data_IF_448409015164
#
_entry.id   IF_448409015164
#
_cell.length_a   1.000
_cell.length_b   1.000
_cell.length_c   1.000
_cell.angle_alpha   90.00
_cell.angle_beta   90.00
_cell.angle_gamma   90.00
#
_symmetry.space_group_name_H-M   'P 1'
#
loop_
_entity.id
_entity.type
_entity.pdbx_description
1 polymer ?
#
# COMPACT_ATOMS: atom_id res chain seq x y z
N UNK A 1 6.63 -22.94 15.10
CA UNK A 1 6.92 -22.52 13.69
C UNK A 1 7.86 -21.64 14.44
N UNK A 2 9.09 -21.29 13.70
CA UNK A 2 9.96 -20.17 14.30
C UNK A 2 9.08 -18.90 14.12
N UNK A 3 9.32 -18.11 14.67
CA UNK A 3 8.90 -16.62 14.94
C UNK A 3 9.54 -15.88 13.50
N UNK A 4 9.01 -15.76 12.50
CA UNK A 4 9.43 -14.52 11.77
C UNK A 4 10.05 -13.44 12.35
N UNK A 5 11.06 -13.27 12.52
CA UNK A 5 11.67 -11.84 13.06
C UNK A 5 12.00 -11.38 11.76
N UNK A 6 11.24 -10.21 11.80
CA UNK A 6 11.86 -9.31 10.26
C UNK A 6 10.62 -8.12 10.27
N UNK A 7 10.66 -7.26 9.45
CA UNK A 7 9.43 -5.99 9.12
C UNK A 7 8.87 -7.01 7.51
N UNK A 8 7.55 -7.17 7.97
CA UNK A 8 6.50 -7.85 6.98
C UNK A 8 5.84 -6.67 6.30
N UNK A 9 6.09 -6.80 4.60
CA UNK A 9 5.40 -6.24 3.46
C UNK A 9 4.18 -6.15 3.88
N UNK A 10 3.35 -5.09 4.42
CA UNK A 10 2.32 -5.22 4.20
C UNK A 10 1.08 -4.59 2.62
N UNK A 11 2.13 -4.04 1.97
CA UNK A 11 1.87 -3.02 0.75
C UNK A 11 2.49 -3.03 -0.06
N UNK A 12 2.76 -3.36 -1.39
CA UNK A 12 3.38 -2.70 -2.38
C UNK A 12 2.84 -1.80 -3.40
N UNK A 13 3.77 -0.45 -2.92
CA UNK A 13 2.99 0.73 -3.78
C UNK A 13 3.20 0.39 -5.50
N UNK A 14 2.13 0.49 -6.20
CA UNK A 14 2.91 0.54 -7.89
C UNK A 14 3.53 1.36 -8.30
N UNK A 15 4.51 0.95 -9.34
CA UNK A 15 5.28 1.63 -9.75
C UNK A 15 6.89 1.86 -8.78
N UNK A 16 6.45 1.51 -7.36
CA UNK A 16 7.23 1.83 -6.53
C UNK A 16 8.59 0.94 -6.90
N UNK A 17 9.55 1.12 -6.28
CA UNK A 17 11.19 0.47 -6.07
C UNK A 17 10.73 -0.63 -5.17
N UNK A 18 9.98 -1.27 -4.06
CA UNK A 18 9.80 -2.67 -4.06
C UNK A 18 9.06 -3.44 -4.91
N UNK A 19 8.41 -2.97 -5.74
CA UNK A 19 7.63 -3.41 -7.18
C UNK A 19 8.43 -3.74 -7.92
N UNK A 20 9.66 -2.65 -8.44
CA UNK A 20 10.62 -3.34 -9.14
C UNK A 20 11.67 -3.91 -8.60
N UNK A 21 11.87 -4.07 -7.63
CA UNK A 21 12.94 -5.24 -6.88
C UNK A 21 12.52 -6.41 -6.53
N UNK A 22 11.07 -6.61 -7.24
CA UNK A 22 10.26 -7.93 -7.02
C UNK A 22 10.13 -8.42 -6.19
N UNK A 23 9.88 -7.35 -4.66
CA UNK A 23 8.97 -7.62 -3.32
C UNK A 23 7.91 -7.37 -3.91
N UNK A 24 7.33 -8.57 -2.65
CA UNK A 24 5.76 -8.63 -2.97
C UNK A 24 5.34 -8.60 -1.16
N UNK A 25 3.72 -8.36 -1.42
CA UNK A 25 2.88 -8.20 -0.13
C UNK A 25 2.90 -9.70 0.82
N UNK A 26 3.22 -9.71 1.96
CA UNK A 26 3.57 -10.68 3.41
C UNK A 26 5.22 -11.23 3.19
N UNK A 27 5.99 -10.83 2.04
CA UNK A 27 7.42 -11.20 2.37
C UNK A 27 8.13 -10.57 3.42
N UNK A 28 9.08 -11.28 4.31
CA UNK A 28 9.71 -10.36 5.88
C UNK A 28 11.07 -10.15 5.26
N UNK A 29 11.07 -8.72 4.81
CA UNK A 29 12.74 -7.93 5.22
C UNK A 29 13.34 -8.95 6.56
N UNK A 30 13.95 -9.13 6.25
CA UNK A 30 15.26 -9.57 7.52
C UNK A 30 16.31 -8.61 7.82
N UNK A 31 16.87 -7.94 6.66
CA UNK A 31 18.37 -7.45 6.57
C UNK A 31 18.64 -6.15 5.61
N UNK A 32 19.13 -5.19 5.64
CA UNK A 32 19.30 -4.50 4.35
C UNK A 32 20.80 -3.66 4.98
N UNK A 33 21.41 -3.57 3.95
CA UNK A 33 22.74 -3.30 4.00
C UNK A 33 23.82 -3.82 5.09
N UNK A 34 23.02 -5.50 5.04
CA UNK A 34 24.03 -6.73 6.29
C UNK A 34 23.47 -6.35 7.46
N UNK A 35 22.86 -5.17 7.89
CA UNK A 35 22.11 -4.59 9.09
C UNK A 35 20.86 -5.51 9.32
N UNK A 36 20.39 -6.28 10.67
CA UNK A 36 19.12 -6.52 10.26
C UNK A 36 18.20 -5.70 10.62
N UNK A 37 16.64 -6.04 10.05
CA UNK A 37 16.05 -5.31 10.66
C UNK A 37 14.74 -6.06 10.96
N UNK A 38 14.32 -5.47 12.19
CA UNK A 38 13.09 -6.28 13.22
C UNK A 38 11.38 -5.28 13.09
N UNK A 39 11.98 -3.63 13.37
CA UNK A 39 10.97 -3.25 13.25
C UNK A 39 11.25 -1.90 12.02
N UNK A 40 10.05 -1.19 11.62
CA UNK A 40 9.91 -0.11 10.54
C UNK A 40 11.26 0.99 11.00
N UNK A 41 11.36 1.08 12.31
CA UNK A 41 12.14 2.27 12.89
C UNK A 41 13.84 1.84 12.55
N UNK A 42 13.98 0.72 12.58
CA UNK A 42 14.73 0.42 11.86
C UNK A 42 15.36 0.16 10.53
N UNK A 43 14.08 0.24 9.91
CA UNK A 43 14.26 0.06 8.41
C UNK A 43 15.02 1.52 8.26
N UNK A 44 13.86 2.34 8.89
CA UNK A 44 14.12 3.52 8.23
C UNK A 44 15.05 4.39 8.73
N UNK A 45 15.78 3.83 9.74
CA UNK A 45 17.40 4.38 10.33
C UNK A 45 17.92 4.36 9.35
N UNK A 46 18.09 2.55 8.90
CA UNK A 46 19.32 1.91 7.76
C UNK A 46 18.85 3.17 6.61
N UNK A 47 17.62 3.36 5.92
CA UNK A 47 17.23 4.08 4.76
C UNK A 47 18.01 5.67 5.07
N UNK A 48 18.14 6.46 6.36
CA UNK A 48 18.00 7.55 6.40
C UNK A 48 19.73 7.55 6.40
N UNK A 49 20.40 6.70 6.46
CA UNK A 49 22.04 6.95 6.24
C UNK A 49 22.72 6.60 5.40
N UNK A 50 21.48 6.40 4.15
CA UNK A 50 22.05 6.52 2.86
C UNK A 50 21.78 7.58 1.56
N UNK A 51 22.53 7.98 0.53
CA UNK A 51 21.91 8.87 -0.27
C UNK A 51 21.23 8.44 -0.98
N UNK A 52 20.61 9.24 -2.04
CA UNK A 52 19.63 8.99 -2.95
C UNK A 52 20.96 8.44 -4.25
N UNK A 53 20.37 7.52 -5.04
CA UNK A 53 21.30 7.22 -5.97
C UNK A 53 21.96 5.95 -5.27
N UNK A 54 21.69 5.65 -4.02
CA UNK A 54 22.55 4.41 -3.29
C UNK A 54 21.91 3.06 -4.20
N UNK A 55 22.20 2.24 -3.78
CA UNK A 55 22.35 0.60 -4.42
C UNK A 55 22.39 -0.04 -2.95
N UNK A 56 21.30 -0.42 -2.33
CA UNK A 56 21.54 -1.77 -1.32
C UNK A 56 20.68 -3.07 -1.21
N UNK A 57 21.62 -3.90 -0.39
CA UNK A 57 21.42 -5.53 -0.61
C UNK A 57 20.12 -5.56 0.06
N UNK A 58 19.46 -5.96 0.22
CA UNK A 58 18.22 -6.20 0.65
C UNK A 58 17.71 -8.04 0.83
N UNK A 59 17.67 -8.20 2.27
CA UNK A 59 18.09 -9.89 2.40
C UNK A 59 16.58 -10.18 2.83
N UNK A 60 15.29 -11.24 2.18
CA UNK A 60 13.81 -11.53 2.67
C UNK A 60 13.67 -12.61 2.65
N UNK A 61 12.44 -13.28 3.22
CA UNK A 61 12.09 -14.31 3.45
C UNK A 61 10.72 -14.37 2.34
N UNK A 62 10.96 -15.11 1.65
CA UNK A 62 9.85 -14.77 0.22
C UNK A 62 8.55 -15.84 0.74
N UNK A 63 7.80 -15.08 0.89
CA UNK A 63 6.38 -15.83 1.31
C UNK A 63 5.44 -17.14 0.45
N UNK A 64 5.71 -17.01 -0.51
CA UNK A 64 5.23 -17.69 -1.33
C UNK A 64 6.19 -19.07 -1.40
N UNK A 65 7.70 -18.98 -1.33
CA UNK A 65 8.25 -19.81 -1.37
C UNK A 65 8.75 -20.56 -0.05
N UNK A 66 8.90 -19.49 1.02
CA UNK A 66 9.59 -19.97 2.66
C UNK A 66 10.82 -20.24 2.49
N UNK A 67 11.65 -19.13 1.21
CA UNK A 67 13.16 -19.46 1.59
C UNK A 67 13.64 -18.03 1.35
N UNK A 68 14.77 -17.93 1.98
CA UNK A 68 15.63 -16.50 1.90
C UNK A 68 15.98 -16.65 0.89
N UNK A 69 15.49 -15.10 -0.17
CA UNK A 69 16.12 -14.36 -1.36
C UNK A 69 17.04 -13.12 -1.02
N UNK A 70 17.85 -12.38 -2.05
CA UNK A 70 18.28 -11.25 -1.88
C UNK A 70 17.75 -10.41 -2.88
N UNK A 71 17.66 -9.20 -3.09
CA UNK A 71 17.35 -8.27 -4.15
C UNK A 71 18.45 -6.98 -3.57
N UNK A 72 17.92 -6.27 -4.54
CA UNK A 72 19.09 -4.55 -4.14
C UNK A 72 17.84 -3.80 -4.73
N UNK A 73 18.25 -2.94 -3.53
CA UNK A 73 17.22 -1.59 -3.46
C UNK A 73 18.02 -0.59 -4.11
N UNK A 74 17.62 0.45 -5.33
CA UNK A 74 17.65 1.45 -5.46
C UNK A 74 16.93 2.52 -4.12
N UNK A 75 17.87 3.28 -4.37
CA UNK A 75 17.16 4.68 -3.24
C UNK A 75 16.93 5.66 -4.33
N UNK A 76 15.29 5.77 -4.93
CA UNK A 76 14.79 6.90 -5.72
C UNK A 76 14.77 8.09 -4.51
N UNK A 77 14.57 9.48 -5.24
CA UNK A 77 14.18 10.24 -4.33
C UNK A 77 12.91 9.57 -4.37
N UNK A 78 12.45 10.16 -3.31
CA UNK A 78 10.92 10.00 -2.80
C UNK A 78 10.10 10.76 -3.91
N UNK A 79 9.09 10.23 -4.27
CA UNK A 79 7.72 11.38 -5.24
C UNK A 79 7.41 12.47 -4.87
N UNK A 80 7.62 13.48 -4.96
CA UNK A 80 6.91 14.64 -4.68
C UNK A 80 5.23 14.97 -4.58
N UNK A 81 5.06 13.85 -5.64
CA UNK A 81 3.49 13.88 -5.49
C UNK A 81 3.36 12.56 -5.90
N UNK A 82 3.19 11.64 -5.02
CA UNK A 82 2.38 10.59 -5.13
C UNK A 82 1.51 9.55 -5.25
N UNK A 83 0.07 10.74 -5.20
CA UNK A 83 -0.81 10.78 -5.95
C UNK A 83 -0.54 11.06 -7.33
N UNK A 84 -0.15 12.02 -7.89
CA UNK A 84 -0.75 12.18 -9.50
C UNK A 84 0.12 10.80 -9.49
N UNK A 85 1.00 10.18 -9.39
CA UNK A 85 1.55 8.85 -10.10
C UNK A 85 0.34 7.77 -9.73
N UNK A 86 -0.35 7.58 -8.77
CA UNK A 86 -1.54 6.60 -8.89
C UNK A 86 -2.69 7.20 -9.88
N UNK A 87 -2.88 8.39 -9.52
CA UNK A 87 -4.06 8.64 -10.42
C UNK A 87 -3.62 8.61 -12.31
N UNK A 88 -2.49 8.56 -12.56
CA UNK A 88 -1.45 8.44 -13.76
C UNK A 88 -1.62 6.68 -14.25
N UNK A 89 -1.63 5.92 -13.36
CA UNK A 89 -1.20 4.30 -13.24
C UNK A 89 -2.82 3.58 -13.06
N UNK A 90 -3.91 4.42 -13.30
CA UNK A 90 -5.12 3.37 -12.33
C UNK A 90 -5.47 2.53 -11.42
N UNK A 91 -4.63 2.62 -10.62
CA UNK A 91 -4.47 1.60 -9.70
C UNK A 91 -5.24 2.03 -8.30
N UNK A 92 -6.49 2.38 -8.38
CA UNK A 92 -7.45 3.04 -7.54
C UNK A 92 -7.78 1.89 -6.11
N UNK A 93 -7.57 1.02 -6.76
CA UNK A 93 -8.15 -0.24 -5.61
C UNK A 93 -6.98 -0.45 -4.45
N UNK A 94 -5.59 -0.27 -5.35
CA UNK A 94 -4.55 -0.21 -4.58
C UNK A 94 -4.61 0.94 -3.68
N UNK A 95 -4.81 2.23 -4.33
CA UNK A 95 -4.51 3.53 -3.49
C UNK A 95 -5.42 3.56 -2.32
N UNK A 96 -6.21 3.16 -1.90
CA UNK A 96 -7.14 2.68 -0.88
C UNK A 96 -6.64 2.37 0.09
N UNK A 97 -5.35 1.35 -0.06
CA UNK A 97 -4.77 1.61 1.99
C UNK A 97 -3.83 2.15 1.89
N UNK A 98 -2.99 2.80 1.16
CA UNK A 98 -1.85 3.60 1.70
C UNK A 98 -2.88 4.86 2.08
N UNK A 99 -3.60 5.31 1.12
CA UNK A 99 -4.28 7.00 1.76
C UNK A 99 -5.70 6.40 2.86
N UNK A 100 -6.13 5.96 2.49
CA UNK A 100 -7.84 5.86 3.26
C UNK A 100 -7.89 4.38 4.16
N UNK A 101 -7.12 3.08 4.20
CA UNK A 101 -6.82 2.48 5.15
C UNK A 101 -8.04 1.28 4.72
N UNK A 102 -8.46 1.22 3.45
CA UNK A 102 -8.94 0.47 2.86
C UNK A 102 -8.52 -0.71 1.77
N UNK A 103 -8.47 -2.27 2.57
CA UNK A 103 -8.35 -2.95 1.28
C UNK A 103 -9.76 -3.23 0.58
N UNK A 104 -9.64 -3.50 -0.59
CA UNK A 104 -10.72 -3.23 -1.41
C UNK A 104 -10.22 -4.71 -2.17
N UNK A 105 -11.71 -5.83 -2.74
CA UNK A 105 -11.57 -6.44 -3.29
C UNK A 105 -12.49 -6.04 -4.68
N UNK A 106 -12.43 -6.14 -5.99
CA UNK A 106 -13.56 -5.60 -7.40
C UNK A 106 -14.74 -6.82 -7.04
N UNK A 107 -15.92 -6.00 -7.03
CA UNK A 107 -17.12 -6.74 -7.22
C UNK A 107 -17.85 -7.85 -9.17
N UNK A 108 -16.99 -6.63 -9.62
CA UNK A 108 -17.49 -6.58 -11.13
C UNK A 108 -16.99 -6.56 -11.85
N UNK A 109 -16.78 -7.15 -13.39
CA UNK A 109 -15.76 -6.49 -14.50
C UNK A 109 -16.89 -5.37 -15.02
N UNK A 110 -18.09 -5.05 -14.86
CA UNK A 110 -18.47 -4.42 -15.23
C UNK A 110 -17.78 -2.39 -15.22
N UNK A 111 -18.38 -1.78 -15.74
CA UNK A 111 -17.43 -0.49 -16.48
C UNK A 111 -17.56 0.26 -14.79
N UNK A 112 -18.47 0.47 -14.20
CA UNK A 112 -18.61 0.55 -12.66
C UNK A 112 -16.90 0.34 -11.43
N UNK A 113 -16.80 0.99 -10.73
CA UNK A 113 -15.51 0.49 -10.19
C UNK A 113 -16.33 0.28 -8.95
N UNK A 114 -16.27 -1.15 -8.96
CA UNK A 114 -17.14 -1.74 -7.47
C UNK A 114 -16.69 -2.70 -7.09
N UNK A 115 -16.60 -2.10 -5.92
CA UNK A 115 -15.79 -2.77 -5.21
C UNK A 115 -16.56 -3.36 -3.67
N UNK A 116 -15.59 -4.57 -2.82
CA UNK A 116 -16.11 -4.91 -1.53
C UNK A 116 -14.91 -4.36 -0.31
N UNK A 117 -15.21 -4.11 0.77
CA UNK A 117 -14.42 -4.12 2.16
C UNK A 117 -13.88 -5.38 2.53
N UNK A 118 -12.61 -5.50 1.50
CA UNK A 118 -11.74 -7.07 3.05
C UNK A 118 -11.67 -6.66 3.73
N UNK A 119 -10.83 -5.61 4.20
CA UNK A 119 -10.11 -5.24 5.49
C UNK A 119 -10.35 -3.62 5.75
N UNK A 120 -10.33 -3.41 7.20
CA UNK A 120 -10.15 -2.27 7.33
C UNK A 120 -9.07 -1.77 8.06
N UNK A 121 -8.16 -0.95 8.07
CA UNK A 121 -7.07 -0.93 8.59
C UNK A 121 -7.29 0.24 10.01
N UNK A 122 -7.26 -0.39 11.21
CA UNK A 122 -7.40 0.27 12.58
C UNK A 122 -7.12 1.56 12.81
N UNK A 123 -6.99 2.82 13.07
CA UNK A 123 -6.50 4.26 13.15
C UNK A 123 -6.58 5.02 11.45
N UNK A 124 -6.79 4.37 10.97
CA UNK A 124 -6.93 5.19 9.21
C UNK A 124 -8.09 5.84 9.33
N UNK A 125 -8.40 7.06 8.41
CA UNK A 125 -9.90 7.79 7.83
C UNK A 125 -10.85 6.44 7.81
N UNK A 126 -10.09 5.51 7.34
CA UNK A 126 -11.99 4.67 7.00
C UNK A 126 -12.18 4.00 8.11
N UNK A 127 -11.49 3.54 9.11
CA UNK A 127 -11.50 3.20 10.25
C UNK A 127 -12.73 4.41 11.12
N UNK A 128 -12.25 5.40 11.53
CA UNK A 128 -12.75 6.61 11.91
C UNK A 128 -14.14 6.73 11.38
N UNK A 129 -14.05 6.81 9.86
CA UNK A 129 -15.59 7.47 9.34
C UNK A 129 -16.74 5.60 9.41
N UNK A 130 -15.72 4.66 9.78
CA UNK A 130 -16.58 3.58 10.35
C UNK A 130 -16.83 2.52 9.42
N UNK A 131 -16.23 2.49 8.31
CA UNK A 131 -16.10 1.53 6.93
C UNK A 131 -15.92 -0.08 8.21
N UNK A 132 -16.29 -1.12 7.75
CA UNK A 132 -16.48 -2.32 8.01
C UNK A 132 -16.22 -3.37 6.98
N UNK A 133 -15.99 -4.55 7.13
CA UNK A 133 -15.50 -5.80 6.32
C UNK A 133 -17.08 -5.80 5.71
N UNK A 134 -16.62 -6.17 4.18
CA UNK A 134 -17.98 -6.89 3.62
C UNK A 134 -18.79 -5.57 2.79
N UNK A 135 -18.70 -3.96 3.64
CA UNK A 135 -19.63 -2.94 2.74
C UNK A 135 -19.07 -2.65 1.00
N UNK A 136 -20.10 -2.33 0.75
CA UNK A 136 -20.24 -2.23 -0.84
C UNK A 136 -19.64 -0.95 -1.09
N UNK A 137 -18.48 -0.67 -1.90
CA UNK A 137 -18.33 0.64 -2.18
C UNK A 137 -18.20 0.88 -3.74
N UNK A 138 -18.55 1.61 -4.41
CA UNK A 138 -18.62 2.02 -5.71
C UNK A 138 -17.94 3.87 -5.65
N UNK A 139 -17.04 3.62 -6.78
CA UNK A 139 -15.87 4.53 -7.46
C UNK A 139 -16.78 5.60 -8.04
N UNK A 140 -17.02 6.52 -8.24
CA UNK A 140 -17.43 7.40 -9.10
C UNK A 140 -16.72 8.29 -9.56
N UNK A 141 -16.42 9.48 -9.68
CA UNK A 141 -15.99 10.68 -10.59
C UNK A 141 -14.60 10.53 -9.92
N UNK A 142 -13.67 10.74 -10.36
CA UNK A 142 -11.89 10.70 -9.60
C UNK A 142 -11.06 11.75 -10.73
N UNK A 143 -10.87 12.92 -9.98
CA UNK A 143 -10.09 13.94 -10.38
C UNK A 143 -8.75 14.47 -9.58
N UNK A 144 -7.81 14.90 -9.99
CA UNK A 144 -6.60 15.21 -9.47
C UNK A 144 -7.22 17.02 -9.89
N UNK A 145 -6.81 17.08 -8.25
CA UNK A 145 -6.95 19.19 -8.26
C UNK A 145 -5.23 19.15 -8.66
N UNK A 146 -4.68 19.77 -9.60
CA UNK A 146 -3.53 20.00 -9.61
C UNK A 146 -2.63 20.83 -9.28
N UNK A 147 -3.48 22.39 -8.31
CA UNK A 147 -2.92 23.29 -7.83
C UNK A 147 -2.89 22.97 -6.81
N UNK A 148 -3.80 22.15 -5.87
CA UNK A 148 -3.36 21.56 -4.43
C UNK A 148 -2.67 20.30 -4.17
N UNK A 149 -3.19 19.54 -5.24
CA UNK A 149 -1.92 18.11 -5.70
C UNK A 149 -3.08 17.03 -4.71
N UNK A 150 -4.19 17.51 -4.57
CA UNK A 150 -5.54 16.28 -3.72
C UNK A 150 -5.56 15.28 -4.82
N UNK A 151 -5.86 14.11 -4.71
CA UNK A 151 -6.84 13.25 -5.34
C UNK A 151 -8.08 13.34 -4.76
N UNK A 152 -9.24 13.50 -5.35
CA UNK A 152 -10.71 13.81 -5.02
C UNK A 152 -11.52 12.75 -5.59
N UNK A 153 -11.87 11.74 -4.65
CA UNK A 153 -12.78 10.68 -5.53
C UNK A 153 -14.28 10.81 -4.71
N UNK A 154 -15.00 10.83 -5.70
CA UNK A 154 -16.38 10.65 -4.77
C UNK A 154 -16.49 9.34 -5.06
N UNK A 155 -17.35 8.87 -4.09
CA UNK A 155 -17.11 7.15 -3.06
C UNK A 155 -18.59 7.19 -2.61
N UNK A 156 -19.43 6.30 -3.23
CA UNK A 156 -20.81 5.90 -2.87
C UNK A 156 -20.63 4.82 -1.87
N UNK A 157 -21.03 4.37 -0.73
CA UNK A 157 -20.97 2.99 -0.12
C UNK A 157 -22.61 2.77 0.65
N UNK A 158 -22.93 1.64 0.65
CA UNK A 158 -24.05 0.57 1.33
C UNK A 158 -23.21 0.05 2.47
N UNK A 159 -23.80 0.25 3.49
CA UNK A 159 -23.40 0.03 4.84
C UNK A 159 -24.76 -0.99 5.15
N UNK A 160 -24.07 -2.13 5.53
CA UNK A 160 -25.29 -3.31 6.15
C UNK A 160 -25.97 -2.87 7.38
N UNK A 161 -25.52 -2.06 7.92
CA UNK A 161 -25.96 -1.51 8.90
C UNK A 161 -26.74 -0.32 9.62
N UNK A 162 -26.69 0.63 8.29
CA UNK A 162 -26.85 2.17 8.59
C UNK A 162 -26.88 2.94 6.87
N UNK A 163 -27.72 2.15 5.98
CA UNK A 163 -28.30 2.68 4.44
C UNK A 163 -26.93 3.21 4.04
N UNK A 164 -27.52 3.97 3.04
CA UNK A 164 -26.34 4.64 2.00
C UNK A 164 -25.74 5.86 2.92
N UNK A 165 -24.66 6.09 2.36
CA UNK A 165 -24.00 7.17 2.52
C UNK A 165 -23.53 7.75 1.63
N UNK A 166 -23.48 8.86 1.21
CA UNK A 166 -22.53 9.55 0.19
C UNK A 166 -20.91 10.50 0.82
N UNK A 167 -20.17 10.08 0.92
CA UNK A 167 -18.56 10.94 1.52
C UNK A 167 -18.18 11.71 -0.03
#
# INVERSE_FOLDING_TARGET
GKEKVGLEVQYILPGGIAEKCGLKENDVIVSVDSKPVKTIDDFQFILMGHNVGTVLKCKYLCSSENIEKETLIYLEKRSKEPVVEIYKSDYYSKAFIPFFGLELIPTSSSRKKSFMVKNVIRGTAADELGFSENDKLEVGKVKLDNKNKFLIAQVSTQRKKKGFMDI
#
